data_IF_900106487770
#
_entry.id   IF_900106487770
#
_cell.length_a   1.000
_cell.length_b   1.000
_cell.length_c   1.000
_cell.angle_alpha   90.00
_cell.angle_beta   90.00
_cell.angle_gamma   90.00
#
_symmetry.space_group_name_H-M   'P 1'
#
loop_
_entity.id
_entity.type
_entity.pdbx_description
1 polymer ?
#
# COMPACT_ATOMS: atom_id res chain seq x y z
N UNK A 1 4.91 -1.16 -17.61
CA UNK A 1 5.51 -2.56 -17.63
C UNK A 1 4.36 -2.88 -16.23
N UNK A 2 4.01 -4.11 -16.06
CA UNK A 2 3.14 -4.45 -14.60
C UNK A 2 3.84 -5.17 -13.80
N UNK A 3 4.19 -4.12 -12.72
CA UNK A 3 5.03 -4.58 -11.69
C UNK A 3 4.89 -5.96 -10.96
N UNK A 4 3.73 -6.36 -11.32
CA UNK A 4 2.78 -7.26 -10.15
C UNK A 4 2.56 -8.74 -11.37
N UNK A 5 2.78 -8.51 -12.13
CA UNK A 5 2.13 -9.79 -13.54
C UNK A 5 3.34 -10.72 -13.57
N UNK A 6 4.60 -10.70 -13.39
CA UNK A 6 5.61 -11.44 -13.45
C UNK A 6 6.10 -11.05 -11.97
N UNK A 7 5.75 -11.81 -11.05
CA UNK A 7 6.47 -12.00 -9.95
C UNK A 7 6.83 -13.21 -9.22
N UNK A 8 7.71 -14.16 -9.39
CA UNK A 8 7.71 -15.41 -9.14
C UNK A 8 7.84 -16.04 -7.60
N UNK A 9 7.53 -14.51 -7.01
CA UNK A 9 7.19 -14.68 -5.61
C UNK A 9 6.92 -13.50 -4.63
N UNK A 10 6.02 -13.99 -3.50
CA UNK A 10 5.33 -12.54 -2.62
C UNK A 10 6.67 -11.73 -1.88
N UNK A 11 7.86 -12.29 -1.97
CA UNK A 11 8.74 -10.99 -1.56
C UNK A 11 9.81 -10.31 -2.74
N UNK A 12 9.18 -10.98 -3.81
CA UNK A 12 9.69 -10.24 -5.17
C UNK A 12 9.01 -8.91 -5.34
N UNK A 13 7.33 -9.33 -5.25
CA UNK A 13 6.15 -8.44 -5.22
C UNK A 13 6.43 -7.58 -4.28
N UNK A 14 6.98 -7.64 -3.00
CA UNK A 14 6.83 -6.95 -2.13
C UNK A 14 8.38 -6.18 -2.02
N UNK A 15 9.34 -6.29 -2.85
CA UNK A 15 10.52 -5.93 -3.07
C UNK A 15 9.92 -4.26 -4.05
N UNK A 16 9.41 -5.01 -5.41
CA UNK A 16 9.08 -4.33 -6.34
C UNK A 16 8.15 -2.87 -5.78
N UNK A 17 7.02 -3.21 -5.44
CA UNK A 17 6.40 -2.49 -4.62
C UNK A 17 7.07 -1.06 -4.01
N UNK A 18 7.85 -1.66 -2.43
CA UNK A 18 8.91 -0.96 -1.72
C UNK A 18 9.81 -0.02 -2.67
N UNK A 19 10.28 -0.59 -4.19
CA UNK A 19 10.97 0.33 -5.06
C UNK A 19 10.82 1.32 -5.37
N UNK A 20 8.88 1.45 -5.33
CA UNK A 20 8.06 2.46 -5.83
C UNK A 20 8.37 3.88 -5.26
N UNK A 21 8.13 4.79 -5.43
CA UNK A 21 8.55 6.10 -4.99
C UNK A 21 7.09 6.51 -4.03
N UNK A 22 7.39 6.22 -2.57
CA UNK A 22 6.20 6.60 -1.51
C UNK A 22 5.73 5.34 -1.16
N UNK A 23 6.13 4.35 -1.94
CA UNK A 23 5.55 2.79 -0.76
C UNK A 23 6.45 2.59 0.08
N UNK A 24 6.45 2.65 1.29
CA UNK A 24 6.29 2.02 2.62
C UNK A 24 6.33 1.07 2.73
N UNK A 25 6.80 0.40 3.64
CA UNK A 25 6.80 -0.56 4.04
C UNK A 25 5.29 -1.02 4.81
N UNK A 26 4.29 -0.37 5.37
CA UNK A 26 3.19 -0.61 5.24
C UNK A 26 2.12 -0.79 4.45
N UNK A 27 2.28 0.17 3.64
CA UNK A 27 1.69 0.44 2.36
C UNK A 27 1.64 -0.60 1.54
N UNK A 28 3.36 -1.18 1.07
CA UNK A 28 3.89 -2.18 0.64
C UNK A 28 2.97 -4.05 0.83
N UNK A 29 3.02 -3.65 2.30
CA UNK A 29 2.21 -5.02 2.90
C UNK A 29 0.71 -4.91 2.44
N UNK A 30 0.19 -3.73 2.27
CA UNK A 30 -1.25 -3.77 2.12
C UNK A 30 -1.61 -4.05 0.62
N UNK A 31 -0.98 -2.90 -0.27
CA UNK A 31 -0.51 -3.30 -1.70
C UNK A 31 -0.64 -4.78 -2.29
N UNK A 32 0.25 -5.61 -1.47
CA UNK A 32 0.41 -6.90 -1.48
C UNK A 32 -0.91 -7.42 -1.23
N UNK A 33 -1.48 -7.14 -0.38
CA UNK A 33 -2.75 -7.88 0.24
C UNK A 33 -4.24 -7.46 -0.69
N UNK A 34 -3.85 -6.57 -1.03
CA UNK A 34 -5.31 -5.74 -2.30
C UNK A 34 -4.49 -7.11 -3.10
N UNK A 35 -3.69 -6.92 -3.75
CA UNK A 35 -3.32 -7.61 -5.18
C UNK A 35 -4.02 -8.83 -5.12
N UNK A 36 -3.87 -9.96 -4.04
CA UNK A 36 -3.91 -11.08 -3.78
C UNK A 36 -5.65 -11.62 -3.37
N UNK A 37 -6.17 -11.00 -2.97
CA UNK A 37 -7.33 -10.49 -1.96
C UNK A 37 -8.62 -10.32 -3.10
N UNK A 38 -7.94 -9.23 -3.95
CA UNK A 38 -9.06 -8.36 -4.72
C UNK A 38 -8.61 -8.88 -6.55
N UNK A 39 -7.57 -8.87 -6.81
CA UNK A 39 -7.16 -9.23 -8.15
C UNK A 39 -6.70 -10.53 -8.19
N UNK A 40 -6.63 -11.36 -7.42
CA UNK A 40 -6.08 -12.76 -7.64
C UNK A 40 -4.64 -13.06 -7.52
N UNK A 41 -3.63 -12.09 -7.49
CA UNK A 41 -2.40 -12.29 -7.56
C UNK A 41 -1.85 -12.72 -5.93
N UNK A 42 -1.60 -14.06 -6.02
CA UNK A 42 -1.16 -14.62 -4.94
C UNK A 42 0.38 -15.70 -5.47
N UNK A 43 1.22 -14.72 -5.44
CA UNK A 43 2.84 -15.61 -5.83
C UNK A 43 3.24 -16.21 -4.32
N UNK A 44 3.66 -17.53 -4.33
CA UNK A 44 4.28 -17.97 -3.43
C UNK A 44 5.15 -17.43 -2.37
N UNK A 45 4.31 -17.66 -0.89
CA UNK A 45 4.95 -16.47 0.18
C UNK A 45 4.66 -15.28 0.53
N UNK A 46 3.36 -14.92 -0.43
CA UNK A 46 2.50 -13.86 -1.07
C UNK A 46 2.28 -13.28 0.91
N UNK A 47 1.83 -14.49 1.43
CA UNK A 47 1.23 -13.79 3.09
C UNK A 47 2.04 -13.52 3.87
N UNK A 48 3.14 -13.80 3.93
CA UNK A 48 4.59 -13.16 4.85
C UNK A 48 4.59 -11.90 4.41
N UNK A 49 4.23 -11.35 3.18
CA UNK A 49 4.33 -10.30 2.75
C UNK A 49 3.20 -9.00 2.87
N UNK A 50 2.27 -9.59 2.80
CA UNK A 50 0.99 -9.28 3.13
C UNK A 50 0.06 -8.31 4.21
N UNK A 51 -0.62 -7.62 4.59
CA UNK A 51 -0.77 -6.77 6.05
C UNK A 51 -2.14 -8.39 6.57
N UNK A 52 -0.94 -8.76 7.51
CA UNK A 52 -2.13 -9.21 8.49
C UNK A 52 -2.96 -9.08 9.12
N UNK A 53 -2.95 -7.48 9.42
CA UNK A 53 -3.89 -6.24 10.51
C UNK A 53 -5.04 -6.26 9.10
N UNK A 54 -6.18 -5.50 10.06
CA UNK A 54 -7.56 -5.23 8.84
C UNK A 54 -7.26 -4.01 8.83
N UNK A 55 -6.74 -3.37 7.18
CA UNK A 55 -5.80 -2.46 6.55
C UNK A 55 -7.07 -1.94 5.29
N UNK A 56 -6.67 -1.14 4.30
CA UNK A 56 -6.81 -0.61 3.33
C UNK A 56 -7.57 -1.51 2.36
N UNK A 57 -6.75 -2.88 2.48
CA UNK A 57 -6.74 -3.75 1.55
C UNK A 57 -8.56 -4.64 1.76
N UNK A 58 -9.67 -4.63 2.61
CA UNK A 58 -10.15 -4.62 3.33
C UNK A 58 -11.72 -3.35 3.05
N UNK A 59 -10.93 -2.33 2.57
CA UNK A 59 -11.42 -1.06 2.54
C UNK A 59 -11.50 -0.67 0.75
N UNK A 60 -12.92 -1.33 0.64
CA UNK A 60 -12.99 -1.20 -1.29
C UNK A 60 -13.10 0.61 -1.59
N UNK A 61 -13.39 1.18 -0.91
CA UNK A 61 -14.00 2.43 -1.71
C UNK A 61 -12.77 3.77 -1.87
N UNK A 62 -12.61 3.94 -2.95
CA UNK A 62 -12.12 5.77 -3.86
C UNK A 62 -11.85 6.64 -3.03
N UNK A 63 -13.18 7.04 -2.24
CA UNK A 63 -13.62 7.68 -0.91
C UNK A 63 -12.52 8.16 -0.10
N UNK A 64 -11.80 6.73 0.31
CA UNK A 64 -11.08 6.86 1.11
C UNK A 64 -9.72 7.92 1.40
N UNK A 65 -9.54 7.25 -0.03
CA UNK A 65 -8.30 8.09 -0.76
C UNK A 65 -7.99 9.66 -0.57
N UNK A 66 -9.38 10.53 -0.65
CA UNK A 66 -9.73 12.15 -0.78
C UNK A 66 -9.79 12.02 0.43
N UNK A 67 -10.53 11.55 1.19
CA UNK A 67 -10.27 11.64 3.12
C UNK A 67 -8.35 12.15 3.21
N UNK A 68 -7.79 10.49 3.26
CA UNK A 68 -6.43 10.83 3.49
C UNK A 68 -5.70 11.69 2.80
N UNK A 69 -5.74 12.23 1.57
CA UNK A 69 -5.15 13.75 1.07
C UNK A 69 -6.08 14.72 1.83
N UNK A 70 -7.11 14.51 2.12
CA UNK A 70 -7.51 16.32 2.84
C UNK A 70 -6.84 16.26 4.11
N UNK A 71 -6.48 14.96 5.14
CA UNK A 71 -6.24 14.78 6.50
C UNK A 71 -4.67 14.56 6.19
N UNK A 72 -4.10 14.72 5.36
CA UNK A 72 -2.57 14.99 5.05
C UNK A 72 -2.21 16.36 4.95
N UNK A 73 -3.12 17.14 3.97
CA UNK A 73 -3.19 18.86 3.96
C UNK A 73 -3.14 19.00 4.64
N UNK A 74 -4.04 19.09 5.38
CA UNK A 74 -4.19 19.72 6.90
C UNK A 74 -3.39 19.19 8.04
N UNK A 75 -2.59 17.89 8.24
CA UNK A 75 -1.34 17.71 8.77
C UNK A 75 0.17 18.68 8.34
N UNK A 76 0.15 18.92 6.78
CA UNK A 76 1.36 19.59 6.23
C UNK A 76 0.98 21.03 7.05
N UNK A 77 -0.65 21.61 7.16
CA UNK A 77 -1.30 23.10 7.24
C UNK A 77 -0.44 23.17 8.73
N UNK A 78 -0.94 21.95 9.84
CA UNK A 78 -0.58 22.52 11.36
C UNK A 78 0.92 21.83 11.36
N UNK A 79 1.74 21.33 10.86
CA UNK A 79 3.39 21.71 10.68
C UNK A 79 4.23 22.66 10.17
N UNK A 80 3.30 23.39 9.60
CA UNK A 80 3.95 24.61 8.77
C UNK A 80 3.76 26.00 9.56
N UNK A 81 2.28 25.97 10.54
CA UNK A 81 1.93 26.47 11.61
C UNK A 81 2.73 26.60 12.67
N UNK A 82 3.55 25.34 13.71
CA UNK A 82 4.47 25.26 14.25
C UNK A 82 5.64 25.74 14.46
N UNK A 83 5.89 25.62 12.78
CA UNK A 83 7.27 26.56 12.45
C UNK A 83 8.26 27.96 12.67
N UNK A 84 6.65 28.80 13.07
CA UNK A 84 7.12 30.00 12.80
C UNK A 84 6.65 30.30 14.63
#
# INVERSE_FOLDING_TARGET
>A
AAVWRDVATGRELFQRLRALPGFGEEKTRITVSVLAKKLGVTPPGWEEFGASWHSIADVDSPESMEQARSVKRQLKADRAKRAG
#
